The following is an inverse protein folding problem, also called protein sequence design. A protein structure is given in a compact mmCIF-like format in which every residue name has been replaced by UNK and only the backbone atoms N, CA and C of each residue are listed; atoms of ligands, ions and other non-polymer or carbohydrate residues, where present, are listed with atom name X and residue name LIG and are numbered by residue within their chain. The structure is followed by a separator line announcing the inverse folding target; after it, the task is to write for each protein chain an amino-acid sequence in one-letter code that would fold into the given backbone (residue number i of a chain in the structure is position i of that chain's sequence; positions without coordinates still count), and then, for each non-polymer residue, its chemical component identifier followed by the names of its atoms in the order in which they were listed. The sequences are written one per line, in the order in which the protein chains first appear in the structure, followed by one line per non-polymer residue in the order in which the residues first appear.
data_IF_805447656726
#
_entry.id   IF_805447656726
#
_cell.length_a   1.000
_cell.length_b   1.000
_cell.length_c   1.000
_cell.angle_alpha   90.00
_cell.angle_beta   90.00
_cell.angle_gamma   90.00
#
_symmetry.space_group_name_H-M   'P 1'
#
loop_
_entity.id
_entity.type
_entity.pdbx_description
1 polymer ?
#
# COMPACT_ATOMS: atom_id res chain seq x y z
N UNK A 1 2.41 -0.54 33.26
CA UNK A 1 2.97 -2.15 33.73
C UNK A 1 3.83 -2.76 32.29
N UNK A 2 5.17 -2.54 32.22
CA UNK A 2 5.68 -2.74 31.02
C UNK A 2 5.47 -4.17 30.91
N UNK A 3 4.66 -4.40 29.75
CA UNK A 3 4.50 -5.92 29.25
C UNK A 3 6.00 -6.68 29.02
N UNK A 4 6.04 -7.87 29.48
CA UNK A 4 7.04 -8.74 29.40
C UNK A 4 7.67 -9.22 27.55
N UNK A 5 8.87 -9.39 27.61
CA UNK A 5 9.13 -9.81 26.18
C UNK A 5 7.98 -11.09 25.92
N UNK A 6 7.69 -10.79 25.03
CA UNK A 6 6.53 -12.06 24.24
C UNK A 6 7.15 -12.52 23.24
N UNK A 7 6.89 -14.00 22.85
CA UNK A 7 7.34 -14.41 21.68
C UNK A 7 5.73 -13.75 20.32
N UNK A 8 6.45 -13.37 19.17
CA UNK A 8 5.45 -13.15 17.82
C UNK A 8 5.05 -13.65 17.24
N UNK A 9 6.41 -14.25 16.36
CA UNK A 9 6.67 -15.70 15.47
C UNK A 9 8.01 -16.52 15.79
N UNK A 10 7.84 -17.86 15.35
CA UNK A 10 8.67 -18.73 15.45
C UNK A 10 8.51 -19.79 14.12
N UNK A 11 9.50 -19.60 13.45
CA UNK A 11 9.44 -20.85 12.10
C UNK A 11 10.94 -20.87 11.79
N UNK A 12 11.19 -22.03 10.95
CA UNK A 12 12.29 -22.17 10.40
C UNK A 12 12.26 -21.36 9.43
N UNK A 13 13.44 -20.89 8.49
CA UNK A 13 13.70 -19.78 7.54
C UNK A 13 15.65 -20.39 6.89
N UNK A 14 15.38 -19.68 6.36
CA UNK A 14 16.67 -19.18 5.87
C UNK A 14 17.22 -17.47 5.88
N UNK A 15 18.46 -17.45 6.43
CA UNK A 15 18.86 -16.13 6.51
C UNK A 15 20.48 -15.63 5.98
N UNK A 16 20.66 -14.57 5.98
CA UNK A 16 22.07 -13.78 5.25
C UNK A 16 22.18 -12.48 6.05
N UNK A 17 23.21 -12.51 5.71
CA UNK A 17 24.20 -11.05 6.25
C UNK A 17 24.57 -10.16 4.74
N UNK A 18 23.95 -9.57 4.03
CA UNK A 18 24.66 -8.95 3.02
C UNK A 18 25.25 -7.87 3.09
N UNK A 19 25.06 -7.16 3.93
CA UNK A 19 26.30 -5.88 4.58
C UNK A 19 26.60 -6.17 6.13
N UNK A 20 27.58 -6.17 6.34
CA UNK A 20 28.76 -5.70 8.13
C UNK A 20 29.44 -4.59 7.94
N UNK A 21 28.79 -3.67 9.15
CA UNK A 21 29.38 -2.72 9.61
C UNK A 21 29.77 -1.68 8.13
N UNK A 22 28.69 -1.55 7.57
CA UNK A 22 28.35 -0.94 6.22
C UNK A 22 29.15 -1.30 5.04
N UNK A 23 30.15 -2.53 5.34
CA UNK A 23 30.87 -3.21 4.26
C UNK A 23 29.93 -4.53 3.07
N UNK A 24 29.47 -4.42 2.47
CA UNK A 24 29.16 -5.47 1.25
C UNK A 24 29.52 -6.61 1.28
N UNK A 25 29.26 -7.89 1.38
CA UNK A 25 29.64 -9.04 1.48
C UNK A 25 29.84 -9.47 0.26
N UNK A 26 30.78 -10.36 -0.95
CA UNK A 26 31.20 -10.84 -1.70
C UNK A 26 30.39 -12.48 -1.59
N UNK A 27 31.25 -13.13 -0.10
CA UNK A 27 30.12 -14.56 -0.57
C UNK A 27 29.10 -14.45 0.45
N UNK A 28 28.00 -14.71 -0.47
CA UNK A 28 26.58 -14.39 0.53
C UNK A 28 26.33 -15.77 0.34
N UNK A 29 25.88 -16.50 1.25
CA UNK A 29 25.58 -18.12 1.83
C UNK A 29 24.35 -17.69 2.06
N UNK A 30 22.67 -18.39 2.24
CA UNK A 30 21.57 -18.76 2.74
C UNK A 30 22.17 -19.12 3.84
N UNK A 31 21.94 -18.98 5.16
CA UNK A 31 21.96 -20.29 6.15
C UNK A 31 20.47 -20.78 6.47
N UNK A 32 20.41 -21.60 6.65
CA UNK A 32 19.14 -22.43 7.53
C UNK A 32 19.28 -22.22 8.42
N UNK A 33 17.92 -22.00 8.70
CA UNK A 33 17.99 -21.76 10.90
C UNK A 33 16.40 -21.54 11.19
N UNK A 34 16.72 -21.66 12.41
CA UNK A 34 15.08 -21.03 13.43
C UNK A 34 15.11 -19.51 12.86
N UNK A 35 13.86 -18.88 13.05
CA UNK A 35 14.14 -16.81 12.80
C UNK A 35 12.70 -17.11 14.24
N UNK A 36 13.01 -16.57 15.03
CA UNK A 36 11.98 -16.00 16.69
C UNK A 36 12.29 -14.61 16.24
N UNK A 37 10.66 -14.44 16.65
CA UNK A 37 10.65 -12.74 16.48
C UNK A 37 9.78 -12.77 17.90
N UNK A 38 10.61 -12.02 18.90
CA UNK A 38 9.28 -11.25 19.92
C UNK A 38 9.32 -9.34 19.84
N UNK A 39 8.48 -9.12 20.71
CA UNK A 39 8.03 -7.39 20.58
C UNK A 39 9.28 -6.76 21.17
N UNK A 40 10.57 -7.09 21.30
CA UNK A 40 11.46 -7.02 21.12
C UNK A 40 12.38 -7.12 20.56
N UNK A 41 13.37 -8.25 20.15
CA UNK A 41 14.27 -8.59 18.82
C UNK A 41 13.68 -9.70 17.93
N UNK A 42 14.49 -9.59 16.96
CA UNK A 42 14.73 -11.01 15.64
C UNK A 42 16.01 -11.82 16.48
N UNK A 43 15.52 -12.96 16.47
CA UNK A 43 16.86 -13.82 16.89
C UNK A 43 16.85 -14.76 15.36
N UNK A 44 17.65 -15.06 14.74
CA UNK A 44 18.46 -16.16 13.85
C UNK A 44 19.27 -16.77 14.40
N UNK A 45 18.86 -18.02 14.43
CA UNK A 45 19.60 -19.06 15.22
C UNK A 45 20.03 -20.31 14.53
N UNK A 46 20.90 -20.74 14.01
CA UNK A 46 22.28 -21.78 13.40
C UNK A 46 22.46 -22.68 14.37
N UNK A 47 23.25 -23.81 14.05
CA UNK A 47 23.44 -25.08 14.81
C UNK A 47 24.79 -24.53 15.21
N UNK A 48 25.28 -23.50 14.66
CA UNK A 48 26.42 -22.82 14.86
C UNK A 48 27.11 -21.51 15.66
N UNK A 49 25.94 -21.22 16.14
CA UNK A 49 25.42 -20.05 16.93
C UNK A 49 23.89 -19.01 16.60
N UNK A 50 24.05 -18.43 17.49
CA UNK A 50 23.28 -17.44 16.96
C UNK A 50 23.48 -15.86 17.08
N UNK A 51 22.13 -14.62 16.30
CA UNK A 51 22.45 -13.15 16.04
C UNK A 51 21.10 -12.81 16.46
N UNK A 52 20.95 -11.62 17.52
CA UNK A 52 20.10 -11.05 17.75
C UNK A 52 19.97 -9.67 17.47
N UNK A 53 19.02 -9.43 16.84
CA UNK A 53 18.71 -7.70 16.35
C UNK A 53 17.92 -7.40 17.04
N UNK A 54 18.10 -6.00 17.88
CA UNK A 54 17.03 -5.50 18.48
C UNK A 54 16.25 -4.74 17.68
N UNK A 55 14.47 -4.88 17.71
CA UNK A 55 13.85 -4.06 16.97
C UNK A 55 13.97 -2.40 16.71
N UNK A 56 14.57 -1.95 18.21
CA UNK A 56 14.58 -0.67 18.33
C UNK A 56 16.10 -0.30 17.18
N UNK A 57 17.00 -0.85 16.93
CA UNK A 57 17.66 -0.78 16.26
C UNK A 57 17.41 -0.86 14.24
N UNK A 58 15.97 -1.39 14.21
CA UNK A 58 16.12 -2.19 12.56
C UNK A 58 15.22 -0.13 12.53
N UNK A 59 15.93 0.15 11.10
CA UNK A 59 15.79 1.68 10.68
C UNK A 59 15.18 1.18 9.11
N UNK A 60 14.82 0.33 8.49
CA UNK A 60 14.03 0.35 7.37
C UNK A 60 13.63 -1.89 7.42
N UNK A 61 12.95 -1.54 6.79
CA UNK A 61 12.18 -2.92 6.14
C UNK A 61 11.90 -2.73 5.01
N UNK A 62 12.01 -3.68 3.96
CA UNK A 62 11.27 -3.56 2.56
C UNK A 62 10.80 -5.24 2.28
N UNK A 63 10.07 -5.92 1.91
CA UNK A 63 9.55 -6.92 1.30
C UNK A 63 9.99 -7.15 -0.05
N UNK A 64 10.71 -8.05 -0.51
CA UNK A 64 10.89 -8.90 -1.96
C UNK A 64 10.12 -9.53 -1.95
N UNK A 65 9.33 -9.99 -2.98
CA UNK A 65 8.89 -11.10 -3.52
C UNK A 65 9.57 -10.87 -4.80
N UNK A 66 10.41 -11.59 -5.09
CA UNK A 66 11.31 -11.25 -6.56
C UNK A 66 12.01 -12.76 -6.87
N UNK A 67 11.71 -13.10 -8.18
CA UNK A 67 12.59 -14.35 -8.50
C UNK A 67 14.11 -14.32 -9.08
N UNK A 68 14.73 -13.50 -8.39
CA UNK A 68 16.17 -12.99 -8.87
C UNK A 68 16.95 -14.49 -8.51
N UNK A 69 18.23 -14.22 -9.32
CA UNK A 69 18.97 -15.08 -9.26
C UNK A 69 20.01 -15.76 -8.11
N UNK A 70 20.01 -14.44 -6.99
CA UNK A 70 20.75 -14.54 -5.73
C UNK A 70 19.38 -14.73 -4.64
N UNK A 71 18.57 -15.34 -4.79
CA UNK A 71 16.72 -14.99 -4.04
C UNK A 71 17.14 -17.47 -4.03
N UNK A 72 17.74 -18.07 -3.77
CA UNK A 72 17.90 -19.33 -3.16
C UNK A 72 16.55 -19.86 -2.61
N UNK A 73 15.70 -19.00 -2.26
CA UNK A 73 13.98 -18.51 -1.33
C UNK A 73 13.08 -18.09 -2.92
N UNK A 74 11.53 -18.34 -2.11
CA UNK A 74 10.53 -17.84 -3.30
C UNK A 74 10.25 -16.09 -2.48
N UNK A 75 10.94 -15.83 -1.70
CA UNK A 75 10.82 -14.00 -0.93
C UNK A 75 11.52 -14.21 0.02
N UNK A 76 11.70 -12.85 0.44
CA UNK A 76 12.55 -12.62 1.80
C UNK A 76 11.92 -11.08 2.23
N UNK A 77 12.59 -10.86 3.38
CA UNK A 77 12.42 -9.11 3.96
C UNK A 77 14.13 -9.20 4.04
N UNK A 78 14.28 -7.73 3.75
CA UNK A 78 15.50 -7.02 3.51
C UNK A 78 15.20 -6.15 5.03
N UNK A 79 16.15 -6.33 6.23
CA UNK A 79 16.09 -5.49 7.36
C UNK A 79 17.67 -4.91 7.63
N UNK A 80 17.29 -3.10 7.23
CA UNK A 80 18.43 -2.84 7.65
C UNK A 80 18.88 -2.10 9.16
N UNK A 81 19.45 -2.36 9.95
CA UNK A 81 20.03 -2.45 11.39
C UNK A 81 21.17 -1.76 11.63
N UNK A 82 20.80 -0.61 12.15
CA UNK A 82 22.47 0.44 11.80
C UNK A 82 23.11 0.12 10.73
N UNK A 83 24.08 -0.41 10.78
CA UNK A 83 24.57 -0.59 9.50
C UNK A 83 24.75 -1.93 8.38
N UNK A 84 24.34 -2.78 9.10
CA UNK A 84 24.34 -4.27 8.92
C UNK A 84 22.63 -3.76 8.00
N UNK A 85 22.71 -4.98 7.33
CA UNK A 85 21.90 -5.35 5.97
C UNK A 85 21.50 -7.06 5.94
N UNK A 86 20.48 -7.29 6.45
CA UNK A 86 20.22 -9.02 6.55
C UNK A 86 18.90 -9.24 5.86
N UNK A 87 18.63 -10.69 5.16
CA UNK A 87 17.95 -10.80 4.32
C UNK A 87 17.30 -12.38 5.08
N UNK A 88 16.01 -12.36 5.24
CA UNK A 88 15.00 -12.91 5.92
C UNK A 88 14.11 -13.42 5.11
N UNK A 89 14.33 -15.06 4.92
CA UNK A 89 13.31 -15.76 4.47
C UNK A 89 12.56 -16.79 4.86
N UNK A 90 10.94 -16.23 5.72
CA UNK A 90 11.03 -17.47 6.96
C UNK A 90 9.84 -17.87 6.16
N UNK A 91 9.83 -19.45 6.31
CA UNK A 91 8.34 -20.71 5.73
C UNK A 91 7.00 -20.36 5.80
N UNK A 92 6.93 -18.99 7.18
CA UNK A 92 5.43 -18.89 7.56
C UNK A 92 4.92 -17.30 6.64
N UNK A 93 3.98 -17.14 5.92
CA UNK A 93 3.25 -16.01 5.85
C UNK A 93 3.33 -15.10 6.67
N UNK A 94 3.20 -15.08 8.23
CA UNK A 94 2.60 -14.41 9.39
C UNK A 94 4.27 -13.68 9.92
N UNK A 95 5.28 -13.92 9.64
CA UNK A 95 6.35 -13.42 9.94
C UNK A 95 6.66 -11.48 9.70
N UNK A 96 6.47 -11.68 8.48
CA UNK A 96 6.75 -10.12 7.88
C UNK A 96 5.37 -8.89 8.74
N UNK A 97 3.94 -9.38 8.66
CA UNK A 97 3.25 -9.18 9.09
C UNK A 97 3.55 -8.66 10.95
N UNK A 98 3.49 -10.32 11.38
CA UNK A 98 4.06 -9.72 12.92
C UNK A 98 5.41 -8.50 13.04
N UNK A 99 6.35 -8.21 12.00
CA UNK A 99 7.63 -7.72 11.95
C UNK A 99 6.73 -6.81 12.10
N UNK A 100 5.88 -6.11 11.05
CA UNK A 100 5.68 -4.61 11.24
C UNK A 100 5.09 -4.42 11.87
N UNK A 101 4.08 -5.34 12.56
CA UNK A 101 3.12 -5.15 13.64
C UNK A 101 4.16 -4.57 14.96
N UNK A 102 5.09 -4.93 15.37
CA UNK A 102 6.06 -4.85 16.67
C UNK A 102 7.07 -3.37 16.15
N UNK A 103 7.08 -3.44 15.05
CA UNK A 103 7.53 -1.89 14.57
C UNK A 103 6.94 -0.71 14.70
N UNK A 104 5.81 -0.99 13.90
CA UNK A 104 4.72 -0.17 14.15
C UNK A 104 4.18 0.37 15.46
N UNK A 105 3.62 -0.39 15.98
CA UNK A 105 2.75 -0.44 17.33
C UNK A 105 3.02 0.91 18.19
N UNK A 106 1.90 1.63 18.32
CA UNK A 106 1.75 2.66 18.74
C UNK A 106 2.90 3.76 18.81
N UNK A 107 3.67 3.43 17.50
CA UNK A 107 4.48 4.81 16.78
C UNK A 107 4.01 6.19 16.60
N UNK A 108 4.43 7.12 17.74
CA UNK A 108 3.43 8.78 17.37
C UNK A 108 4.21 9.82 16.12
N UNK A 109 3.78 9.49 15.24
CA UNK A 109 3.77 10.32 13.63
C UNK A 109 3.28 11.88 13.83
N UNK A 110 3.59 12.85 12.77
CA UNK A 110 2.82 13.74 12.51
C UNK A 110 2.50 13.40 11.28
N UNK A 111 0.75 13.69 11.24
CA UNK A 111 0.04 13.28 10.07
C UNK A 111 -0.88 14.49 9.67
N UNK A 112 -1.04 14.85 8.36
CA UNK A 112 -2.10 15.87 7.65
C UNK A 112 -2.78 15.03 6.96
N UNK A 113 -3.96 14.86 7.24
CA UNK A 113 -5.06 14.05 6.12
C UNK A 113 -6.06 14.72 6.04
N UNK A 114 -6.95 14.47 5.50
CA UNK A 114 -6.76 14.41 3.61
C UNK A 114 -5.72 15.35 3.68
N UNK A 115 -4.60 15.31 3.19
CA UNK A 115 -3.43 17.02 2.51
C UNK A 115 -3.99 17.38 1.48
N UNK A 116 -4.66 16.42 0.26
CA UNK A 116 -4.85 16.28 -0.98
C UNK A 116 -6.30 15.44 -1.18
N UNK A 117 -7.57 16.34 -1.59
CA UNK A 117 -8.93 15.25 -1.90
C UNK A 117 -8.71 15.36 -3.54
N UNK A 118 -9.25 14.34 -4.18
CA UNK A 118 -9.40 14.37 -5.74
C UNK A 118 -8.51 15.72 -6.53
N UNK A 119 -7.22 15.51 -6.19
CA UNK A 119 -6.28 16.71 -6.90
C UNK A 119 -6.38 18.17 -6.40
N UNK A 120 -7.51 18.22 -5.15
CA UNK A 120 -7.69 19.45 -4.37
C UNK A 120 -6.58 19.74 -3.02
N UNK A 121 -5.66 20.69 -2.72
CA UNK A 121 -5.26 21.01 -1.48
C UNK A 121 -5.80 20.88 -0.71
N UNK A 122 -5.80 20.51 0.25
CA UNK A 122 -7.03 20.51 1.66
C UNK A 122 -6.37 21.46 2.59
N UNK A 123 -7.07 22.51 3.20
CA UNK A 123 -6.26 23.27 4.51
C UNK A 123 -6.65 22.54 5.67
N UNK A 124 -6.12 21.65 5.46
CA UNK A 124 -6.12 20.50 7.00
C UNK A 124 -4.43 21.47 7.81
N UNK A 125 -4.69 21.03 8.66
CA UNK A 125 -3.36 21.34 9.77
C UNK A 125 -2.43 20.16 10.35
N UNK A 126 -1.02 20.26 10.67
CA UNK A 126 -0.71 18.83 10.67
C UNK A 126 -1.30 18.41 12.62
N UNK A 127 -1.84 17.04 12.85
CA UNK A 127 -1.88 16.45 13.90
C UNK A 127 -1.19 15.46 14.72
N UNK A 128 -0.89 15.43 15.82
CA UNK A 128 -0.38 14.20 16.00
C UNK A 128 -1.11 13.12 16.03
N UNK A 129 -0.41 11.78 15.23
CA UNK A 129 -1.36 10.44 15.06
C UNK A 129 -0.68 9.53 15.58
N UNK A 130 -1.34 8.62 16.27
CA UNK A 130 -0.70 6.89 16.63
C UNK A 130 -0.95 6.64 15.78
N UNK A 131 0.42 5.57 15.12
CA UNK A 131 -0.32 4.83 14.12
C UNK A 131 -0.39 3.25 15.02
N UNK A 132 -0.72 2.45 14.76
CA UNK A 132 -0.63 0.71 14.27
C UNK A 132 -1.25 -0.15 13.32
N UNK A 133 -0.72 -1.05 13.14
CA UNK A 133 -1.41 -1.78 12.16
C UNK A 133 -2.64 -2.61 12.70
N UNK A 134 -3.42 -2.38 11.98
CA UNK A 134 -4.93 -2.79 11.99
C UNK A 134 -4.95 -4.74 12.89
N UNK A 135 -5.74 -4.87 13.87
CA UNK A 135 -5.64 -6.09 14.58
C UNK A 135 -6.89 -7.32 13.44
N UNK A 136 -7.28 -6.77 12.74
CA UNK A 136 -8.41 -7.80 11.62
C UNK A 136 -7.58 -7.73 10.43
N UNK A 137 -7.27 -6.77 9.63
CA UNK A 137 -6.61 -6.41 8.59
C UNK A 137 -5.05 -6.77 8.39
N UNK A 138 -4.24 -7.34 8.43
CA UNK A 138 -2.61 -7.16 8.24
C UNK A 138 -2.36 -6.23 7.42
N UNK A 139 -3.58 -5.74 6.32
CA UNK A 139 -2.75 -4.86 5.53
C UNK A 139 -3.83 -3.23 5.80
N UNK A 140 -4.02 -2.77 6.97
CA UNK A 140 -4.22 -2.09 7.13
C UNK A 140 -3.76 -1.24 8.08
N UNK A 141 -3.14 0.42 8.02
CA UNK A 141 -2.65 1.41 8.45
C UNK A 141 -4.01 2.21 9.61
N UNK A 142 -4.06 2.16 10.85
CA UNK A 142 -4.78 2.86 11.29
C UNK A 142 -4.03 4.16 12.23
N UNK A 143 -4.71 5.30 11.53
CA UNK A 143 -4.17 6.50 12.04
C UNK A 143 -4.86 6.77 13.30
N UNK A 144 -4.92 6.73 14.33
CA UNK A 144 -5.61 7.19 15.56
C UNK A 144 -5.36 9.07 15.65
N UNK A 145 -5.40 10.06 14.97
CA UNK A 145 -5.12 11.37 15.53
C UNK A 145 -5.42 12.39 16.70
N UNK A 146 -4.74 13.11 17.28
CA UNK A 146 -4.93 13.74 18.79
C UNK A 146 -6.66 14.84 18.67
N UNK A 147 -7.19 14.57 17.35
CA UNK A 147 -8.49 15.17 17.52
C UNK A 147 -9.42 14.16 17.52
N UNK A 148 -9.01 12.91 17.55
CA UNK A 148 -10.07 11.53 17.47
C UNK A 148 -10.38 11.24 16.59
N UNK A 149 -10.30 11.71 15.16
CA UNK A 149 -10.46 11.12 13.87
C UNK A 149 -9.45 9.71 14.22
N UNK A 150 -10.28 8.59 13.13
CA UNK A 150 -9.67 7.68 12.93
C UNK A 150 -9.40 7.53 10.90
N UNK A 151 -8.06 7.62 10.55
CA UNK A 151 -8.28 7.65 9.17
C UNK A 151 -7.65 5.91 9.26
N UNK A 152 -7.97 4.98 8.25
CA UNK A 152 -7.46 3.97 7.52
C UNK A 152 -7.11 4.05 6.35
N UNK A 153 -6.08 3.64 6.27
CA UNK A 153 -5.10 3.38 4.98
C UNK A 153 -4.64 2.15 4.61
N UNK A 154 -5.56 1.80 3.54
CA UNK A 154 -5.53 0.28 2.83
C UNK A 154 -4.25 0.08 2.36
N UNK A 155 -3.24 -0.73 2.69
CA UNK A 155 -1.97 -0.66 1.80
C UNK A 155 -2.12 -1.47 -0.07
N UNK A 156 -3.58 -2.00 -0.07
CA UNK A 156 -3.86 -2.25 -1.24
C UNK A 156 -4.33 -1.05 -2.11
N UNK A 157 -5.00 0.07 -1.12
CA UNK A 157 -5.44 0.88 -2.43
C UNK A 157 -4.59 1.83 -2.52
N UNK A 158 -2.72 2.02 -1.80
CA UNK A 158 -1.91 2.96 -2.10
C UNK A 158 -1.48 3.10 -3.71
N UNK A 159 -1.79 4.46 -4.30
CA UNK A 159 -1.31 4.68 -5.42
C UNK A 159 0.73 5.00 -5.73
N UNK A 160 0.43 6.43 -5.51
CA UNK A 160 1.78 6.72 -5.26
C UNK A 160 2.69 6.87 -3.84
N UNK A 161 3.79 6.64 -4.00
CA UNK A 161 4.67 7.03 -2.31
C UNK A 161 5.57 7.84 -2.68
N UNK A 162 5.68 8.90 -2.26
CA UNK A 162 7.38 9.96 -2.81
C UNK A 162 7.69 10.51 -0.85
N UNK A 163 8.88 9.73 -0.88
CA UNK A 163 9.75 10.53 0.44
C UNK A 163 10.21 11.90 0.33
N UNK A 164 10.31 12.92 0.70
CA UNK A 164 10.66 13.87 0.45
C UNK A 164 11.12 14.62 2.05
N UNK A 165 11.93 15.79 1.93
CA UNK A 165 12.03 16.66 2.95
C UNK A 165 11.94 18.27 2.95
N UNK A 166 10.97 18.45 3.95
CA UNK A 166 9.93 19.89 4.14
C UNK A 166 9.94 20.38 5.29
N UNK A 167 10.11 21.56 5.30
CA UNK A 167 9.84 22.62 6.34
C UNK A 167 8.78 22.29 7.28
N UNK A 168 8.39 21.34 8.47
CA UNK A 168 7.35 21.22 8.79
C UNK A 168 7.26 21.56 10.27
N UNK A 169 6.44 22.36 10.65
CA UNK A 169 6.04 23.33 11.98
C UNK A 169 7.57 24.03 12.50
N UNK A 170 8.22 24.47 11.15
CA UNK A 170 9.56 25.16 11.71
C UNK A 170 10.84 24.77 11.60
N UNK A 171 11.03 23.13 11.05
CA UNK A 171 12.07 22.60 10.91
C UNK A 171 11.68 21.85 9.51
N UNK A 172 12.84 21.24 9.31
CA UNK A 172 13.17 20.52 8.44
C UNK A 172 13.09 19.25 8.34
N UNK A 173 11.70 18.09 8.27
CA UNK A 173 11.74 16.59 8.54
C UNK A 173 11.44 15.68 7.29
N UNK A 174 11.82 14.83 7.44
CA UNK A 174 11.17 13.53 6.51
C UNK A 174 9.59 13.48 6.60
N UNK A 175 9.37 13.83 5.31
CA UNK A 175 7.71 13.86 4.71
C UNK A 175 7.79 12.69 4.04
N UNK A 176 6.53 11.71 4.05
CA UNK A 176 6.06 10.60 3.25
C UNK A 176 5.07 11.33 2.57
N UNK A 177 4.80 11.39 1.31
CA UNK A 177 3.07 11.71 1.05
C UNK A 177 2.89 10.25 0.55
N UNK A 178 1.35 9.66 0.74
CA UNK A 178 0.96 8.76 0.17
C UNK A 178 -0.46 8.82 -0.83
N UNK A 179 -0.32 8.80 -1.70
CA UNK A 179 -1.63 9.06 -2.48
C UNK A 179 -2.22 7.47 -2.05
N UNK A 180 -3.67 7.44 -1.94
CA UNK A 180 -4.56 6.00 -1.32
C UNK A 180 -5.97 6.59 -1.68
N UNK A 181 -6.68 5.46 -2.03
CA UNK A 181 -8.16 6.05 -2.28
C UNK A 181 -9.19 5.29 -1.35
N UNK A 182 -10.16 6.05 -1.06
CA UNK A 182 -10.82 5.92 0.49
C UNK A 182 -11.96 6.42 -0.47
N UNK A 183 -13.64 5.47 0.00
CA UNK A 183 -14.89 5.17 -0.87
C UNK A 183 -14.90 5.53 -2.69
N UNK A 184 -13.82 5.24 -2.97
CA UNK A 184 -13.38 5.83 -4.52
C UNK A 184 -12.84 6.99 -4.85
N UNK A 185 -12.55 7.64 -3.83
CA UNK A 185 -11.81 8.91 -3.88
C UNK A 185 -10.46 9.27 -3.27
N UNK A 186 -9.65 9.59 -4.94
CA UNK A 186 -7.92 9.42 -4.49
C UNK A 186 -8.00 10.57 -3.71
N UNK A 187 -7.22 10.57 -2.42
CA UNK A 187 -6.73 11.16 -1.35
C UNK A 187 -4.88 11.18 -0.91
N UNK A 188 -4.57 12.55 -0.67
CA UNK A 188 -3.36 12.34 0.17
C UNK A 188 -2.53 12.15 1.48
N UNK A 189 -2.51 11.37 1.89
CA UNK A 189 -2.27 11.39 3.51
C UNK A 189 -0.49 12.07 3.47
N UNK A 190 -0.53 12.73 4.55
CA UNK A 190 1.42 13.11 5.16
C UNK A 190 1.54 12.82 5.93
N UNK A 191 3.02 12.42 6.33
CA UNK A 191 2.63 11.53 7.31
C UNK A 191 4.73 11.91 7.59
N UNK A 192 4.92 12.66 8.42
CA UNK A 192 6.40 12.82 9.26
C UNK A 192 6.05 12.32 10.36
N UNK A 193 7.65 11.87 11.13
CA UNK A 193 8.28 11.79 11.99
C UNK A 193 9.88 11.61 12.19
N UNK A 194 10.21 10.51 12.99
CA UNK A 194 11.93 10.73 13.15
C UNK A 194 12.00 9.57 11.24
N UNK A 195 13.03 9.74 11.00
CA UNK A 195 14.17 9.07 9.93
C UNK A 195 13.23 7.82 9.71
N UNK A 196 13.57 6.84 11.05
CA UNK A 196 13.14 5.32 11.30
C UNK A 196 11.53 5.23 10.96
N UNK A 197 10.62 5.93 11.89
CA UNK A 197 9.09 6.22 11.43
C UNK A 197 9.19 6.32 10.35
N UNK A 198 9.88 7.07 9.37
CA UNK A 198 8.81 7.48 7.82
C UNK A 198 9.56 6.46 7.31
N UNK A 199 11.11 5.56 7.08
CA UNK A 199 11.35 4.74 6.67
C UNK A 199 10.80 3.40 6.98
N UNK A 200 10.03 3.10 7.97
CA UNK A 200 9.79 1.99 8.01
C UNK A 200 7.76 2.21 7.65
N UNK A 201 7.52 3.18 7.89
CA UNK A 201 5.84 3.27 7.38
C UNK A 201 5.92 3.19 5.82
N UNK A 202 7.32 3.78 4.82
CA UNK A 202 7.46 3.62 3.54
C UNK A 202 7.95 2.65 3.21
N UNK A 203 8.62 1.41 3.69
CA UNK A 203 8.34 0.38 3.28
C UNK A 203 6.99 -1.19 3.32
N UNK A 204 6.07 -0.39 4.19
CA UNK A 204 5.07 -1.15 4.09
C UNK A 204 4.01 -0.54 2.88
N UNK A 205 4.08 0.48 2.74
CA UNK A 205 2.75 1.21 2.25
C UNK A 205 3.29 1.03 0.55
N UNK A 206 4.71 1.28 0.05
CA UNK A 206 5.55 1.01 -0.66
C UNK A 206 5.03 -0.47 -1.72
N UNK A 207 4.33 -1.40 -0.76
CA UNK A 207 4.02 -2.46 -0.82
C UNK A 207 2.94 -2.20 -1.76
N UNK A 208 2.04 -1.63 -1.21
CA UNK A 208 0.43 -1.09 -2.26
C UNK A 208 1.31 -0.85 -3.58
N UNK A 209 1.84 0.26 -3.64
CA UNK A 209 2.44 1.06 -5.21
C UNK A 209 3.32 -0.13 -5.61
N UNK A 210 3.74 -1.01 -5.53
CA UNK A 210 4.20 -1.67 -5.89
C UNK A 210 3.14 -3.15 -7.02
N UNK A 211 2.19 -3.45 -6.01
CA UNK A 211 1.34 -3.62 -6.25
C UNK A 211 0.79 -3.20 -7.75
N UNK A 212 0.48 -2.15 -7.56
CA UNK A 212 -0.84 -1.15 -8.55
C UNK A 212 0.33 -0.41 -9.25
N UNK A 213 1.77 -0.88 -9.01
CA UNK A 213 2.46 -0.35 -10.47
C UNK A 213 2.42 -0.72 -11.76
N UNK A 214 1.72 0.50 -12.58
CA UNK A 214 1.24 0.59 -13.76
C UNK A 214 2.48 -0.43 -14.78
N UNK A 215 3.39 -0.46 -14.29
CA UNK A 215 4.52 -0.94 -15.00
C UNK A 215 4.64 -2.60 -15.70
N UNK A 216 3.55 -3.33 -14.61
CA UNK A 216 2.84 -4.81 -15.35
C UNK A 216 1.59 -4.27 -16.43
N UNK A 217 1.66 -3.30 -16.64
CA UNK A 217 0.30 -3.66 -17.54
C UNK A 217 0.54 -2.77 -19.01
N UNK A 218 0.82 -3.53 -19.81
CA UNK A 218 1.02 -2.97 -21.18
C UNK A 218 -0.36 -2.31 -21.46
N UNK A 219 -1.24 -1.23 -21.60
CA UNK A 219 -2.64 -0.74 -22.10
C UNK A 219 -2.64 -0.74 -23.40
N UNK A 220 -3.60 -0.92 -24.07
CA UNK A 220 -3.62 -0.43 -25.42
C UNK A 220 -4.01 1.07 -25.31
N UNK A 221 -3.16 1.57 -26.72
CA UNK A 221 -3.72 3.35 -26.77
C UNK A 221 -5.30 3.89 -26.43
N UNK A 222 -6.07 2.56 -26.70
CA UNK A 222 -7.56 3.15 -26.85
C UNK A 222 -8.26 2.79 -24.93
N UNK A 223 -7.33 2.11 -24.40
CA UNK A 223 -7.65 2.11 -23.30
C UNK A 223 -7.00 3.20 -22.55
N UNK A 224 -5.94 3.64 -23.09
CA UNK A 224 -4.94 4.73 -22.04
C UNK A 224 -5.77 5.86 -22.60
N UNK A 225 -6.71 6.23 -23.31
CA UNK A 225 -7.09 7.13 -23.86
C UNK A 225 -8.73 7.23 -22.71
N UNK A 226 -9.24 5.84 -22.90
CA UNK A 226 -10.57 5.85 -21.82
C UNK A 226 -10.43 6.14 -20.41
N UNK A 227 -9.47 5.72 -19.84
CA UNK A 227 -8.67 5.77 -18.66
C UNK A 227 -8.36 7.70 -18.14
N UNK A 228 -7.73 7.80 -19.41
CA UNK A 228 -6.76 9.39 -19.10
C UNK A 228 -8.38 9.94 -19.08
N UNK A 229 -9.82 10.18 -20.18
CA UNK A 229 -11.05 11.09 -20.19
C UNK A 229 -11.99 10.36 -18.62
N UNK A 230 -11.15 8.94 -17.97
CA UNK A 230 -12.20 9.47 -16.61
C UNK A 230 -11.32 10.10 -15.78
N UNK A 231 -9.89 9.97 -15.69
CA UNK A 231 -9.45 10.48 -14.66
C UNK A 231 -9.70 12.13 -14.52
N UNK A 232 -9.81 12.90 -16.12
CA UNK A 232 -9.82 14.10 -16.05
C UNK A 232 -11.74 14.36 -15.25
N UNK A 233 -12.32 13.61 -15.00
CA UNK A 233 -13.47 14.19 -14.76
C UNK A 233 -14.25 13.85 -15.93
N UNK A 234 -14.28 13.00 -16.69
CA UNK A 234 -15.29 13.43 -18.04
C UNK A 234 -16.30 12.49 -17.94
N UNK A 235 -18.09 12.23 -18.02
CA UNK A 235 -18.49 11.26 -17.74
C UNK A 235 -18.71 9.95 -18.66
N UNK A 236 -18.49 9.09 -17.65
CA UNK A 236 -18.78 7.56 -18.64
C UNK A 236 -19.62 8.04 -19.86
N UNK A 237 -20.75 8.72 -19.92
CA UNK A 237 -21.69 8.47 -21.02
C UNK A 237 -21.31 9.22 -22.50
N UNK A 238 -20.24 10.01 -22.03
CA UNK A 238 -19.30 10.99 -22.88
C UNK A 238 -18.44 10.93 -23.32
N UNK A 239 -17.28 10.09 -22.83
CA UNK A 239 -16.42 9.04 -23.16
C UNK A 239 -16.43 8.85 -24.48
N UNK A 240 -16.98 8.07 -25.15
CA UNK A 240 -17.22 7.24 -26.46
C UNK A 240 -16.96 8.34 -27.31
N UNK A 241 -18.02 9.74 -27.11
CA UNK A 241 -17.74 11.33 -28.02
C UNK A 241 -16.67 11.55 -28.04
N UNK A 242 -15.93 11.70 -26.76
CA UNK A 242 -14.54 12.61 -26.56
C UNK A 242 -13.20 11.33 -27.30
N UNK A 243 -13.69 10.22 -26.70
CA UNK A 243 -12.75 9.19 -27.49
C UNK A 243 -12.62 9.32 -28.54
N UNK A 244 -13.41 9.21 -29.76
CA UNK A 244 -13.92 8.94 -31.27
C UNK A 244 -14.23 7.31 -30.95
N UNK A 245 -14.90 7.00 -30.53
CA UNK A 245 -15.27 5.40 -30.48
C UNK A 245 -16.68 5.35 -29.94
N UNK A 246 -16.95 3.95 -30.57
CA UNK A 246 -18.97 3.78 -30.56
C UNK A 246 -19.04 3.15 -28.94
N UNK A 247 -19.94 3.13 -28.42
CA UNK A 247 -20.67 2.63 -27.29
C UNK A 247 -19.71 1.55 -27.07
N UNK A 248 -20.17 0.78 -27.91
CA UNK A 248 -20.04 -1.08 -27.75
C UNK A 248 -18.51 -1.50 -27.79
N UNK A 249 -17.53 -0.04 -28.14
CA UNK A 249 -16.30 -0.15 -28.05
C UNK A 249 -15.30 1.05 -26.93
N UNK A 250 -15.99 1.24 -26.19
CA UNK A 250 -15.66 1.67 -25.36
C UNK A 250 -15.90 1.15 -23.98
N UNK A 251 -17.22 0.02 -24.20
CA UNK A 251 -17.69 -0.67 -22.87
C UNK A 251 -16.72 -2.53 -22.85
N UNK A 252 -16.56 -2.46 -23.83
CA UNK A 252 -15.64 -3.50 -24.23
C UNK A 252 -13.94 -3.10 -23.39
N UNK A 253 -13.22 -1.67 -23.31
CA UNK A 253 -12.68 -1.01 -22.93
C UNK A 253 -12.87 -1.14 -21.28
N UNK A 254 -14.03 -0.93 -21.13
CA UNK A 254 -14.22 -0.85 -19.35
C UNK A 254 -14.38 -2.28 -19.00
N UNK A 255 -14.96 -3.56 -19.66
CA UNK A 255 -14.69 -4.77 -19.19
C UNK A 255 -13.39 -5.35 -19.04
N UNK A 256 -12.40 -4.73 -20.06
CA UNK A 256 -10.62 -5.55 -19.77
C UNK A 256 -9.92 -4.62 -18.91
N UNK A 257 -10.31 -3.63 -18.62
CA UNK A 257 -9.73 -2.52 -17.69
C UNK A 257 -10.05 -3.19 -15.89
N UNK A 258 -11.55 -3.43 -16.30
CA UNK A 258 -12.59 -4.02 -14.68
C UNK A 258 -11.75 -5.79 -14.80
N UNK A 259 -11.79 -6.29 -15.89
CA UNK A 259 -10.57 -7.51 -15.23
C UNK A 259 -9.15 -7.54 -15.69
N UNK A 260 -8.51 -6.77 -15.53
CA UNK A 260 -7.28 -5.84 -15.31
C UNK A 260 -7.07 -5.44 -13.81
N UNK A 261 -8.41 -5.44 -13.28
CA UNK A 261 -8.35 -4.68 -11.81
C UNK A 261 -8.39 -3.33 -11.49
N UNK A 262 -8.21 -2.37 -12.95
CA UNK A 262 -7.87 -1.00 -13.34
C UNK A 262 -9.02 -0.15 -12.83
N UNK A 263 -9.96 -0.27 -13.53
CA UNK A 263 -11.49 -0.29 -12.88
C UNK A 263 -12.46 -0.73 -12.36
N UNK A 264 -13.31 -0.41 -11.00
CA UNK A 264 -14.44 -0.86 -10.12
C UNK A 264 -15.51 -0.49 -10.81
N UNK A 265 -16.76 -1.64 -11.25
CA UNK A 265 -18.07 -1.21 -11.63
C UNK A 265 -18.88 -0.51 -10.87
N UNK A 266 -18.89 0.97 -10.50
CA UNK A 266 -19.64 2.01 -9.36
C UNK A 266 -21.37 1.47 -9.41
N UNK A 267 -21.41 1.05 -10.98
CA UNK A 267 -23.15 0.92 -11.32
C UNK A 267 -23.33 0.72 -12.98
N UNK A 268 -24.37 -0.19 -12.91
CA UNK A 268 -24.96 -1.00 -14.41
C UNK A 268 -26.41 -0.37 -14.70
N UNK A 269 -25.73 0.29 -15.93
CA UNK A 269 -27.35 0.60 -16.41
C UNK A 269 -27.69 -0.27 -17.96
N UNK A 270 -28.96 -0.34 -17.76
CA UNK A 270 -29.60 -1.16 -19.56
C UNK A 270 -30.13 -0.03 -20.23
N UNK A 271 -30.21 0.14 -21.44
CA UNK A 271 -30.57 0.40 -22.29
C UNK A 271 -31.96 -0.26 -22.93
N UNK A 272 -33.18 0.45 -22.73
CA UNK A 272 -34.30 -0.61 -22.71
C UNK A 272 -35.41 0.09 -23.67
N UNK A 273 -35.97 -0.52 -24.44
CA UNK A 273 -36.61 0.07 -25.54
C UNK A 273 -38.25 -0.15 -25.36
N UNK A 274 -39.62 0.51 -25.65
CA UNK A 274 -40.96 0.36 -25.46
C UNK A 274 -41.18 -0.89 -26.38
N UNK A 275 -41.92 -2.17 -25.79
CA UNK A 275 -42.26 -3.07 -26.74
C UNK A 275 -44.00 -2.40 -26.99
N UNK A 276 -44.24 -3.46 -28.09
CA UNK A 276 -45.77 -2.99 -28.50
C UNK A 276 -47.00 -3.01 -27.52
N UNK A 277 -46.81 -3.44 -26.35
CA UNK A 277 -47.91 -3.44 -25.37
C UNK A 277 -47.57 -2.41 -24.38
N UNK A 278 -45.93 -2.14 -24.28
CA UNK A 278 -45.85 -0.42 -23.74
C UNK A 278 -46.23 0.57 -24.25
N UNK A 279 -45.89 0.63 -25.68
CA UNK A 279 -46.63 1.34 -26.38
C UNK A 279 -48.00 1.91 -26.54
N UNK A 280 -48.72 0.98 -26.43
CA UNK A 280 -50.29 0.71 -26.69
C UNK A 280 -50.53 1.53 -25.20
N UNK A 281 -50.09 0.74 -24.00
CA UNK A 281 -50.36 1.82 -22.35
C UNK A 281 -49.79 2.90 -22.10
N UNK A 282 -48.62 3.55 -23.08
CA UNK A 282 -48.15 5.15 -22.80
C UNK A 282 -49.17 5.91 -23.85
N UNK A 283 -49.55 5.43 -24.87
CA UNK A 283 -50.58 5.70 -25.92
C UNK A 283 -52.08 6.04 -25.53
N UNK A 284 -52.59 5.23 -24.30
CA UNK A 284 -53.62 5.79 -24.14
C UNK A 284 -53.59 6.70 -22.52
N UNK A 285 -52.47 6.68 -21.50
CA UNK A 285 -52.11 7.77 -21.07
C UNK A 285 -52.15 8.66 -21.79
N UNK A 286 -51.71 9.19 -22.61
CA UNK A 286 -51.14 10.72 -23.39
C UNK A 286 -52.69 10.98 -23.67
N UNK A 287 -53.74 10.18 -24.06
CA UNK A 287 -54.95 10.35 -24.56
C UNK A 287 -56.09 10.92 -23.48
N UNK A 288 -55.64 10.15 -22.64
CA UNK A 288 -56.47 10.38 -21.24
C UNK A 288 -56.31 12.17 -20.31
N UNK A 289 -55.18 12.69 -21.16
CA UNK A 289 -54.81 13.68 -20.48
C UNK A 289 -55.43 15.31 -21.87
#
# INVERSE_FOLDING_TARGET
MSDGERALADSKGKFVQVVRDGRKRNDIEWLPGRVVLSNRRLVLATNQGKRTLPLSKVTSVTASQMNQSLAQVDGYVKLQAGRDVWLVSATAGAFEVELYRALLDQIVVLVRHPAVKGGVVQDTEWEKARLKLDDESDETIDLATASGTFVELDIDDVGTVEAKRKEIRGEERPLLEVEHTIDGTSVETYISGTPRHVSLVEGLVRQGERRNAADDVDLAPEETQVLMALYSGISPFEIPDFVDMDIDEVERVYDRLIEADILEPVRTRREVQLEARGRSIAGEAIADQ
#
